data_IF_876352256896
#
_entry.id   IF_876352256896
#
_cell.length_a   1.000
_cell.length_b   1.000
_cell.length_c   1.000
_cell.angle_alpha   90.00
_cell.angle_beta   90.00
_cell.angle_gamma   90.00
#
_symmetry.space_group_name_H-M   'P 1'
#
loop_
_entity.id
_entity.type
_entity.pdbx_description
1 polymer ?
#
# COMPACT_ATOMS: atom_id res chain seq x y z
N UNK A 1 -0.72 -13.51 -13.84
CA UNK A 1 0.36 -12.90 -13.12
C UNK A 1 0.17 -12.49 -11.90
N UNK A 2 0.90 -12.37 -11.46
CA UNK A 2 1.15 -11.53 -10.13
C UNK A 2 1.60 -10.22 -10.05
N UNK A 3 1.38 -9.02 -9.43
CA UNK A 3 2.06 -7.94 -9.67
C UNK A 3 3.16 -7.98 -8.39
N UNK A 4 2.88 -8.64 -7.40
CA UNK A 4 3.58 -8.78 -6.23
C UNK A 4 5.00 -9.63 -6.77
N UNK A 5 5.49 -10.05 -8.24
CA UNK A 5 6.30 -11.19 -8.44
C UNK A 5 7.01 -10.47 -9.34
N UNK A 6 8.53 -10.05 -9.27
CA UNK A 6 9.09 -9.26 -10.45
C UNK A 6 9.43 -10.03 -11.47
N UNK A 7 9.35 -11.42 -11.27
CA UNK A 7 8.99 -12.07 -12.64
C UNK A 7 8.06 -11.57 -13.51
N UNK A 8 7.23 -11.20 -13.49
CA UNK A 8 5.96 -10.51 -14.06
C UNK A 8 6.30 -9.48 -15.11
N UNK A 9 7.63 -8.84 -14.51
CA UNK A 9 7.46 -7.47 -15.00
C UNK A 9 8.48 -7.71 -15.97
N UNK A 10 9.42 -8.43 -16.19
CA UNK A 10 10.68 -9.03 -16.92
C UNK A 10 10.74 -8.45 -18.34
N UNK A 11 9.53 -9.04 -19.44
CA UNK A 11 9.66 -8.84 -20.27
C UNK A 11 9.12 -7.00 -20.63
N UNK A 12 8.15 -6.29 -19.68
CA UNK A 12 7.69 -5.08 -19.44
C UNK A 12 9.06 -4.34 -19.57
N UNK A 13 9.49 -4.43 -18.57
CA UNK A 13 10.92 -3.79 -18.67
C UNK A 13 11.98 -3.78 -19.56
N UNK A 14 11.86 -4.77 -20.29
CA UNK A 14 12.92 -4.59 -21.06
C UNK A 14 12.05 -3.69 -22.58
N UNK A 15 10.94 -4.08 -22.63
CA UNK A 15 9.81 -3.68 -24.37
C UNK A 15 9.96 -1.51 -22.79
N UNK A 16 9.61 -1.31 -21.87
CA UNK A 16 10.11 0.11 -21.39
C UNK A 16 11.53 0.55 -21.54
N UNK A 17 12.57 -0.18 -21.49
CA UNK A 17 13.61 0.36 -22.07
C UNK A 17 13.88 0.71 -23.36
N UNK A 18 13.27 -0.49 -24.36
CA UNK A 18 13.16 0.27 -26.13
C UNK A 18 12.57 1.40 -25.98
N UNK A 19 11.71 1.71 -25.31
CA UNK A 19 10.66 2.85 -25.45
C UNK A 19 10.71 4.11 -24.59
N UNK A 20 11.55 3.52 -23.57
CA UNK A 20 11.91 5.20 -22.50
C UNK A 20 10.67 5.25 -22.18
N UNK A 21 10.08 4.11 -21.41
CA UNK A 21 9.00 4.45 -20.22
C UNK A 21 9.43 5.41 -19.23
N UNK A 22 8.42 5.91 -18.71
CA UNK A 22 8.76 6.20 -17.17
C UNK A 22 8.22 5.42 -16.11
N UNK A 23 7.01 5.06 -16.34
CA UNK A 23 6.67 3.95 -15.70
C UNK A 23 5.93 3.00 -16.00
N UNK A 24 5.89 1.49 -15.39
CA UNK A 24 5.64 0.51 -16.03
C UNK A 24 4.45 0.03 -15.12
N UNK A 25 3.22 -0.39 -15.77
CA UNK A 25 2.19 -0.84 -14.53
C UNK A 25 1.73 -2.35 -15.22
N UNK A 26 1.61 -2.78 -14.47
CA UNK A 26 1.16 -4.65 -14.00
C UNK A 26 -0.34 -5.10 -13.24
N UNK A 27 -1.05 -5.03 -13.70
CA UNK A 27 -2.37 -6.08 -12.99
C UNK A 27 -2.68 -6.92 -12.70
N UNK A 28 -2.58 -7.76 -11.64
CA UNK A 28 -3.65 -9.09 -11.62
C UNK A 28 -5.09 -9.41 -13.09
N UNK A 29 -5.22 -11.08 -12.92
CA UNK A 29 -6.35 -11.13 -13.77
C UNK A 29 -7.84 -10.56 -14.23
N UNK A 30 -8.11 -10.11 -12.76
CA UNK A 30 -9.62 -9.49 -12.58
C UNK A 30 -9.17 -8.16 -12.07
N UNK A 31 -7.87 -7.30 -12.33
CA UNK A 31 -7.92 -6.30 -12.27
C UNK A 31 -8.20 -5.46 -11.16
N UNK A 32 -8.38 -6.59 -9.72
CA UNK A 32 -8.02 -5.49 -8.31
C UNK A 32 -6.75 -4.90 -7.87
N UNK A 33 -6.04 -5.61 -8.00
CA UNK A 33 -4.46 -4.93 -7.66
C UNK A 33 -3.47 -4.63 -9.15
N UNK A 34 -2.76 -3.74 -8.19
CA UNK A 34 -1.72 -3.11 -9.30
C UNK A 34 -0.28 -2.61 -9.06
N UNK A 35 0.83 -3.23 -9.38
CA UNK A 35 2.21 -3.26 -9.11
C UNK A 35 2.83 -1.76 -10.57
N UNK A 36 3.65 -1.79 -10.04
CA UNK A 36 4.68 -0.39 -10.77
C UNK A 36 6.08 -0.72 -10.76
N UNK A 37 6.43 -0.44 -11.50
CA UNK A 37 8.03 -0.25 -11.77
C UNK A 37 8.36 1.18 -12.58
N UNK A 38 9.42 2.24 -11.81
CA UNK A 38 9.87 3.47 -12.13
C UNK A 38 11.24 3.75 -12.09
N UNK A 39 11.60 4.57 -12.34
CA UNK A 39 13.08 4.70 -12.72
C UNK A 39 13.38 5.51 -11.37
N UNK A 40 14.30 4.42 -10.59
CA UNK A 40 15.47 5.27 -9.87
C UNK A 40 16.41 6.25 -10.32
N UNK A 41 17.14 7.04 -8.98
CA UNK A 41 18.16 7.80 -9.48
C UNK A 41 19.24 7.59 -10.36
N UNK A 42 19.64 5.79 -10.69
CA UNK A 42 20.50 5.88 -11.67
C UNK A 42 20.09 5.43 -13.39
N UNK A 43 18.43 5.72 -13.36
CA UNK A 43 17.87 5.20 -14.36
C UNK A 43 17.06 3.95 -14.63
N UNK A 44 17.56 3.22 -13.77
CA UNK A 44 17.09 1.58 -13.56
C UNK A 44 15.66 1.35 -12.99
N UNK A 45 14.75 0.46 -13.75
CA UNK A 45 13.36 0.33 -13.34
C UNK A 45 13.72 -0.34 -11.83
N UNK A 46 12.92 0.46 -10.78
CA UNK A 46 12.51 -0.29 -9.65
C UNK A 46 11.58 -0.34 -8.92
N UNK A 47 11.02 -2.08 -9.01
CA UNK A 47 9.39 -2.23 -8.52
C UNK A 47 9.28 -1.69 -7.27
N UNK A 48 8.78 -1.12 -7.01
CA UNK A 48 7.88 -0.25 -5.96
C UNK A 48 6.93 -1.63 -5.35
N UNK A 49 6.83 -1.68 -3.55
CA UNK A 49 6.13 -2.96 -3.04
C UNK A 49 4.98 -1.84 -2.51
N UNK A 50 4.11 -2.46 -2.27
CA UNK A 50 2.49 -2.21 -1.93
C UNK A 50 2.45 -1.26 -1.04
N UNK A 51 3.32 -1.59 -0.15
CA UNK A 51 3.44 -0.69 0.54
C UNK A 51 4.21 0.79 0.39
N UNK A 52 5.10 1.12 -0.30
CA UNK A 52 5.55 2.01 -1.19
C UNK A 52 4.87 2.29 -2.21
N UNK A 53 4.15 2.05 -3.03
CA UNK A 53 2.83 2.60 -4.10
C UNK A 53 1.54 3.18 -2.78
N UNK A 54 1.40 2.77 -1.76
CA UNK A 54 0.61 3.07 -0.87
C UNK A 54 0.55 4.14 -0.16
N UNK A 55 2.03 4.48 0.06
CA UNK A 55 2.81 5.35 0.72
C UNK A 55 2.92 6.64 -0.07
N UNK A 56 3.04 6.83 -1.57
CA UNK A 56 3.28 7.78 -2.52
C UNK A 56 1.69 7.87 -2.33
N UNK A 57 0.62 7.41 -3.00
CA UNK A 57 -0.40 7.39 -2.94
C UNK A 57 -0.95 8.15 -2.22
N UNK A 58 -1.11 8.03 -1.26
CA UNK A 58 -1.27 8.44 0.12
C UNK A 58 -0.64 10.23 0.22
N UNK A 59 0.16 9.83 0.36
CA UNK A 59 1.17 11.45 0.10
C UNK A 59 0.54 12.52 -1.24
N UNK A 60 0.33 12.12 -2.01
CA UNK A 60 0.05 12.36 -3.63
C UNK A 60 -1.34 13.13 -2.98
N UNK A 61 -2.34 12.13 -2.61
CA UNK A 61 -3.70 12.72 -2.70
C UNK A 61 -3.58 13.84 -1.27
N UNK A 62 -2.87 13.39 -0.11
CA UNK A 62 -3.37 14.46 1.08
C UNK A 62 -2.50 15.96 0.20
N UNK A 63 -1.56 15.94 -0.23
CA UNK A 63 -0.50 16.98 -0.77
C UNK A 63 -1.50 17.73 -1.75
N UNK A 64 -1.95 16.91 -2.39
CA UNK A 64 -2.89 17.96 -4.13
C UNK A 64 -4.16 18.60 -2.97
N UNK A 65 -5.04 17.54 -2.17
CA UNK A 65 -6.19 17.64 -1.65
C UNK A 65 -5.95 19.36 -0.94
N UNK A 66 -4.82 19.43 -0.26
CA UNK A 66 -4.21 20.61 0.99
C UNK A 66 -4.53 21.47 0.14
N UNK A 67 -3.51 21.42 -0.72
CA UNK A 67 -3.03 22.82 -1.84
C UNK A 67 -4.53 23.28 -2.48
N UNK A 68 -5.46 22.04 -2.75
CA UNK A 68 -6.40 22.35 -3.16
C UNK A 68 -7.53 23.23 -2.55
N UNK A 69 -7.52 23.10 -1.13
CA UNK A 69 -8.36 23.02 -0.38
C UNK A 69 -9.50 22.67 0.24
N UNK A 70 -9.35 21.60 -0.36
CA UNK A 70 -10.66 20.66 -0.23
C UNK A 70 -10.23 19.04 0.53
N UNK A 71 -9.17 19.34 1.17
CA UNK A 71 -9.14 18.49 1.96
C UNK A 71 -9.63 18.12 3.55
N UNK A 72 -10.40 17.07 3.54
CA UNK A 72 -11.57 16.72 5.25
C UNK A 72 -11.12 17.01 6.17
N UNK A 73 -11.47 17.96 6.95
CA UNK A 73 -10.80 18.27 8.39
C UNK A 73 -11.45 16.64 9.19
N UNK A 74 -12.43 16.28 8.64
CA UNK A 74 -12.93 14.31 9.53
C UNK A 74 -12.16 13.30 8.27
N UNK A 75 -11.27 13.82 7.88
CA UNK A 75 -10.61 12.75 6.36
C UNK A 75 -9.90 11.43 7.29
N UNK A 76 -10.32 10.32 6.61
CA UNK A 76 -9.79 8.80 6.85
C UNK A 76 -8.92 8.74 6.21
N UNK A 77 -8.04 7.64 6.79
CA UNK A 77 -7.51 6.62 5.64
C UNK A 77 -7.72 5.37 6.39
N UNK A 78 -7.52 4.26 5.84
CA UNK A 78 -7.85 3.07 6.13
C UNK A 78 -7.02 1.60 5.64
N UNK A 79 -6.34 1.00 6.58
CA UNK A 79 -5.39 0.18 5.82
C UNK A 79 -5.45 -1.11 7.04
N UNK A 80 -4.78 -2.17 6.65
CA UNK A 80 -4.70 -3.28 6.85
C UNK A 80 -3.62 -3.31 8.08
N UNK A 81 -4.10 -4.20 8.83
CA UNK A 81 -2.76 -3.95 10.33
C UNK A 81 -1.35 -4.11 9.93
N UNK A 82 -1.50 -5.43 9.03
CA UNK A 82 0.09 -5.39 8.54
C UNK A 82 1.01 -4.65 7.48
N UNK A 83 0.10 -3.89 6.75
CA UNK A 83 0.51 -2.91 6.31
C UNK A 83 1.15 -1.37 6.80
N UNK A 84 2.36 -0.94 6.37
CA UNK A 84 3.31 -0.39 6.82
C UNK A 84 2.84 1.06 7.78
N UNK A 85 3.31 1.55 8.93
CA UNK A 85 2.87 2.60 9.81
C UNK A 85 3.38 3.49 9.33
N UNK A 86 4.34 3.50 8.18
CA UNK A 86 4.57 5.20 7.82
C UNK A 86 3.37 5.83 7.47
N UNK A 87 2.20 5.25 6.36
CA UNK A 87 1.19 5.33 6.17
C UNK A 87 -0.04 6.65 7.09
N UNK A 88 0.00 5.61 8.67
CA UNK A 88 -0.04 6.46 9.91
C UNK A 88 0.47 7.77 10.03
N UNK A 89 2.31 7.76 10.23
CA UNK A 89 2.93 8.76 10.32
C UNK A 89 2.70 9.87 8.82
N UNK A 90 2.17 9.41 7.61
CA UNK A 90 1.82 10.36 6.55
C UNK A 90 0.39 11.10 7.14
N UNK A 91 -0.56 9.95 7.25
CA UNK A 91 -2.15 10.72 7.60
C UNK A 91 -1.76 11.49 8.83
N UNK A 92 -1.33 11.22 9.97
CA UNK A 92 -1.42 12.06 11.31
C UNK A 92 -0.92 13.61 11.07
N UNK A 93 0.22 13.75 10.10
CA UNK A 93 0.99 14.79 9.48
C UNK A 93 0.17 15.79 8.84
N UNK A 94 -1.12 15.55 8.18
CA UNK A 94 -2.33 15.83 7.65
C UNK A 94 -3.22 16.51 8.38
N UNK A 95 -2.98 16.09 9.68
CA UNK A 95 -4.32 16.19 10.45
C UNK A 95 -5.41 14.70 10.25
N UNK A 96 -5.75 14.01 9.52
CA UNK A 96 -6.47 12.85 9.44
C UNK A 96 -5.78 11.54 10.68
N UNK A 97 -7.24 10.80 10.25
CA UNK A 97 -6.84 9.47 10.99
C UNK A 97 -6.85 8.20 10.20
N UNK A 98 -5.71 7.55 11.23
CA UNK A 98 -5.42 6.66 9.99
C UNK A 98 -6.03 5.31 11.12
N UNK A 99 -6.55 4.52 10.38
CA UNK A 99 -7.48 3.13 11.25
C UNK A 99 -7.40 2.17 10.59
N UNK A 100 -6.59 0.49 11.58
CA UNK A 100 -6.02 -0.38 11.14
C UNK A 100 -7.68 -1.78 11.02
N UNK A 101 -7.27 -2.11 10.04
CA UNK A 101 -8.32 -3.01 9.97
C UNK A 101 -7.66 -4.67 9.82
N UNK A 102 -8.25 -5.54 9.85
CA UNK A 102 -7.79 -6.84 9.70
C UNK A 102 -7.44 -7.20 7.92
N UNK A 103 -6.78 -8.30 7.94
CA UNK A 103 -6.27 -8.29 6.34
C UNK A 103 -7.46 -8.91 5.88
N UNK A 104 -7.62 -8.40 4.86
CA UNK A 104 -9.08 -8.61 3.51
C UNK A 104 -9.83 -6.97 3.16
N UNK A 105 -9.70 -6.74 2.33
CA UNK A 105 -10.69 -5.58 1.60
C UNK A 105 -12.02 -5.41 2.20
N UNK A 106 -12.51 -6.11 2.38
CA UNK A 106 -14.15 -6.63 2.81
C UNK A 106 -13.98 -5.42 4.31
N UNK A 107 -13.00 -5.32 5.26
CA UNK A 107 -12.92 -4.59 6.64
C UNK A 107 -12.92 -3.42 5.82
N UNK A 108 -11.81 -3.16 5.50
CA UNK A 108 -11.86 -1.57 4.66
C UNK A 108 -13.10 -0.98 4.27
N UNK A 109 -13.65 -1.52 3.51
CA UNK A 109 -15.23 -1.58 2.98
C UNK A 109 -16.22 -1.45 4.09
N UNK A 110 -15.91 -2.08 4.94
CA UNK A 110 -17.13 -2.26 6.19
C UNK A 110 -16.86 -0.73 6.73
N UNK A 111 -15.37 -0.69 6.91
CA UNK A 111 -15.00 0.86 7.46
C UNK A 111 -15.31 2.15 6.67
N UNK A 112 -15.55 1.60 5.51
CA UNK A 112 -16.18 2.72 4.87
C UNK A 112 -17.66 3.42 5.07
N UNK A 113 -18.77 1.30 5.35
CA UNK A 113 -19.94 1.66 5.52
C UNK A 113 -20.18 2.47 6.87
N UNK A 114 -19.45 2.02 8.00
CA UNK A 114 -19.59 2.75 9.39
C UNK A 114 -19.49 3.93 9.19
N UNK A 115 -18.67 5.12 8.10
CA UNK A 115 -18.28 6.37 8.20
C UNK A 115 -19.66 6.52 7.53
N UNK A 116 -20.03 6.26 6.60
CA UNK A 116 -21.15 6.93 5.52
C UNK A 116 -22.47 6.47 6.63
N UNK A 117 -22.70 5.63 7.16
CA UNK A 117 -24.03 5.50 8.24
C UNK A 117 -23.81 6.46 9.44
N UNK A 118 -22.78 6.50 10.34
CA UNK A 118 -22.48 7.55 11.42
C UNK A 118 -22.42 9.03 10.92
N UNK A 119 -21.82 9.37 9.97
CA UNK A 119 -21.19 10.77 9.66
C UNK A 119 -20.32 11.67 10.27
N UNK A 120 -19.47 10.73 11.10
CA UNK A 120 -18.42 10.88 11.67
C UNK A 120 -17.03 11.00 10.93
N UNK A 121 -16.75 10.39 9.42
CA UNK A 121 -15.60 11.18 9.14
C UNK A 121 -15.97 10.25 7.75
N UNK A 122 -14.70 11.16 6.71
CA UNK A 122 -14.63 11.22 5.58
C UNK A 122 -13.40 10.41 4.53
N UNK A 123 -14.05 9.09 4.24
CA UNK A 123 -13.24 8.19 3.84
C UNK A 123 -12.38 8.87 2.58
N UNK A 124 -10.94 8.99 2.50
CA UNK A 124 -10.16 9.77 1.70
C UNK A 124 -9.30 8.54 1.04
N UNK A 125 -8.53 7.66 1.50
CA UNK A 125 -8.10 7.04 0.77
C UNK A 125 -8.21 5.09 1.66
N UNK A 126 -7.39 3.98 1.44
CA UNK A 126 -7.40 2.96 1.75
C UNK A 126 -6.67 1.88 0.95
N UNK A 127 -5.88 1.41 1.41
CA UNK A 127 -4.93 0.10 0.68
C UNK A 127 -4.44 -1.14 1.63
N UNK A 128 -4.12 -2.15 1.15
CA UNK A 128 -3.45 -3.25 1.60
C UNK A 128 -2.01 -3.44 1.28
N UNK A 129 -1.20 -3.80 1.74
CA UNK A 129 0.69 -4.16 1.38
C UNK A 129 0.55 -5.01 0.20
N UNK A 130 -0.51 -5.73 -0.06
CA UNK A 130 -0.60 -7.26 -0.90
C UNK A 130 -1.20 -6.20 -2.52
N UNK A 131 -0.75 -4.89 -2.88
CA UNK A 131 -0.96 -4.40 -3.96
C UNK A 131 -2.60 -3.86 -4.37
N UNK A 132 -3.34 -3.78 -3.41
CA UNK A 132 -4.64 -3.36 -3.53
C UNK A 132 -4.98 -1.83 -2.50
N UNK A 133 -5.54 -1.52 -3.85
CA UNK A 133 -5.77 0.65 -3.60
C UNK A 133 -7.65 1.05 -3.89
N UNK A 134 -7.74 1.65 -2.90
CA UNK A 134 -9.09 2.38 -3.37
C UNK A 134 -8.94 3.77 -2.36
N UNK A 135 -9.36 4.83 -3.62
CA UNK A 135 -9.33 6.10 -3.59
C UNK A 135 -10.94 7.09 -3.52
N UNK A 136 -11.71 6.33 -3.59
CA UNK A 136 -13.27 6.35 -3.68
C UNK A 136 -14.17 5.60 -2.86
N UNK A 137 -15.30 6.15 -3.18
CA UNK A 137 -16.67 5.40 -2.08
C UNK A 137 -17.21 4.64 -3.29
N UNK A 138 -17.23 4.81 -4.43
CA UNK A 138 -18.33 3.91 -5.47
C UNK A 138 -18.21 2.83 -5.81
N UNK A 139 -17.01 2.35 -5.47
CA UNK A 139 -16.88 0.26 -5.31
C UNK A 139 -16.66 -0.20 -3.77
N UNK A 140 -16.62 -1.34 -3.56
CA UNK A 140 -16.47 -1.64 -1.99
C UNK A 140 -15.28 -3.07 -2.06
N UNK A 141 -15.21 -2.49 -2.61
CA UNK A 141 -13.56 -3.79 -3.45
C UNK A 141 -12.36 -2.86 -3.71
N UNK A 142 -11.06 -3.47 -3.41
CA UNK A 142 -9.68 -2.81 -4.82
C UNK A 142 -10.26 -2.58 -6.01
N UNK A 143 -10.00 -1.64 -6.16
CA UNK A 143 -9.86 -0.80 -7.95
C UNK A 143 -8.53 -0.49 -8.08
N UNK A 144 -8.02 -1.51 -9.30
CA UNK A 144 -6.75 -1.41 -9.76
C UNK A 144 -6.97 -0.39 -11.49
N UNK A 145 -8.19 -0.38 -11.66
CA UNK A 145 -8.24 0.62 -12.63
C UNK A 145 -7.93 2.37 -12.01
N UNK A 146 -9.44 2.25 -11.31
CA UNK A 146 -9.17 3.87 -10.58
C UNK A 146 -7.47 3.75 -10.03
N UNK A 147 -6.92 2.66 -9.68
CA UNK A 147 -5.41 2.94 -8.90
C UNK A 147 -4.44 3.22 -9.78
N UNK A 148 -4.66 2.73 -10.94
CA UNK A 148 -3.58 3.22 -12.08
C UNK A 148 -4.03 4.64 -13.14
N UNK A 149 -5.18 4.78 -13.03
CA UNK A 149 -4.98 6.18 -13.00
C UNK A 149 -4.84 7.13 -12.27
N UNK A 150 -5.07 7.37 -11.08
CA UNK A 150 -4.19 7.65 -9.50
C UNK A 150 -2.42 7.26 -9.59
N UNK A 151 -2.20 6.74 -10.01
CA UNK A 151 -0.98 6.42 -10.49
C UNK A 151 -0.48 7.42 -11.50
N UNK A 152 -0.82 7.16 -12.59
CA UNK A 152 -0.31 7.95 -13.89
C UNK A 152 -0.63 9.48 -13.80
N UNK A 153 -1.70 10.00 -12.72
CA UNK A 153 -1.55 11.69 -12.15
C UNK A 153 -0.87 11.56 -11.48
N UNK A 154 0.08 10.95 -10.14
CA UNK A 154 0.54 11.17 -9.24
C UNK A 154 1.97 11.14 -9.81
N UNK A 155 2.47 10.36 -11.20
CA UNK A 155 3.34 10.04 -11.88
C UNK A 155 3.55 11.18 -12.54
N UNK A 156 2.56 12.01 -13.32
CA UNK A 156 2.77 13.29 -13.92
C UNK A 156 3.13 14.01 -13.07
N UNK A 157 2.69 14.80 -12.12
CA UNK A 157 2.47 15.41 -11.14
C UNK A 157 4.20 14.99 -10.29
N UNK A 158 4.86 14.13 -10.14
CA UNK A 158 6.05 14.04 -9.81
C UNK A 158 7.13 14.65 -10.93
N UNK A 159 6.52 14.57 -12.29
CA UNK A 159 7.41 14.99 -13.56
C UNK A 159 6.92 16.44 -13.38
N UNK A 160 6.10 17.25 -13.20
CA UNK A 160 6.04 18.95 -13.29
C UNK A 160 7.51 19.20 -12.22
N UNK A 161 7.20 18.90 -11.03
CA UNK A 161 8.40 19.07 -10.49
C UNK A 161 10.15 18.35 -10.47
N UNK A 162 10.06 17.64 -11.88
CA UNK A 162 11.68 17.18 -12.38
C UNK A 162 11.53 16.04 -11.44
N UNK A 163 10.90 15.09 -10.97
CA UNK A 163 11.12 13.77 -10.26
C UNK A 163 10.31 12.53 -10.52
N UNK A 164 10.86 11.53 -10.02
CA UNK A 164 9.98 10.24 -10.35
C UNK A 164 9.10 10.12 -9.02
N UNK A 165 8.76 9.13 -9.30
CA UNK A 165 8.20 8.64 -7.90
C UNK A 165 8.54 8.02 -7.29
N UNK A 166 10.11 7.71 -7.62
CA UNK A 166 10.94 7.06 -6.57
C UNK A 166 11.66 8.16 -5.73
N UNK A 167 11.77 9.19 -6.35
CA UNK A 167 12.35 10.04 -5.92
C UNK A 167 11.07 10.76 -4.73
N UNK A 168 9.40 10.76 -5.12
CA UNK A 168 8.76 11.24 -4.21
C UNK A 168 8.90 10.05 -3.06
N UNK A 169 9.00 8.97 -2.40
CA UNK A 169 9.38 7.89 -2.01
C UNK A 169 10.90 8.34 -1.35
N UNK A 170 11.64 8.70 -1.88
CA UNK A 170 12.76 9.09 -0.63
C UNK A 170 12.43 10.23 0.32
N UNK A 171 11.95 11.52 -0.69
CA UNK A 171 11.38 12.69 0.09
C UNK A 171 10.81 12.20 1.29
N UNK A 172 9.55 11.15 0.90
CA UNK A 172 8.71 10.59 2.05
C UNK A 172 9.61 9.66 3.60
N UNK A 173 10.37 8.99 2.51
CA UNK A 173 11.58 8.59 4.08
C UNK A 173 12.36 9.53 4.59
N UNK A 174 12.83 10.76 4.10
CA UNK A 174 13.37 12.07 4.69
C UNK A 174 12.67 12.66 5.62
N UNK A 175 11.42 12.71 5.57
CA UNK A 175 10.24 13.49 6.19
C UNK A 175 9.69 12.59 7.31
N UNK A 176 9.30 11.62 7.39
CA UNK A 176 8.64 10.77 8.16
C UNK A 176 9.65 9.19 8.93
N UNK A 177 11.02 8.93 8.25
CA UNK A 177 11.64 8.23 8.84
C UNK A 177 11.61 6.89 7.73
N UNK A 178 12.79 6.36 7.85
CA UNK A 178 12.75 5.04 6.87
C UNK A 178 12.11 3.80 7.19
N UNK A 179 10.94 3.16 6.79
CA UNK A 179 10.40 2.17 6.56
C UNK A 179 10.60 0.85 5.98
N UNK A 180 10.73 0.12 6.64
CA UNK A 180 11.23 -1.33 5.75
C UNK A 180 10.92 -2.65 6.50
N UNK A 181 9.60 -3.09 5.34
CA UNK A 181 9.07 -4.42 5.80
C UNK A 181 9.43 -5.62 4.73
N UNK A 182 9.24 -6.60 5.46
CA UNK A 182 9.67 -7.73 4.41
C UNK A 182 8.92 -9.00 4.86
N UNK A 183 7.86 -9.91 3.62
CA UNK A 183 7.52 -10.17 3.67
C UNK A 183 7.96 -11.89 3.54
N UNK A 184 8.07 -12.66 4.34
CA UNK A 184 8.37 -13.98 4.32
C UNK A 184 6.91 -14.77 3.75
N UNK A 185 6.79 -15.39 2.67
CA UNK A 185 5.78 -16.43 2.60
C UNK A 185 6.74 -17.90 3.27
N UNK A 186 5.81 -18.55 3.69
CA UNK A 186 6.06 -20.13 4.01
C UNK A 186 5.04 -21.06 3.10
N UNK A 187 5.19 -22.03 2.45
CA UNK A 187 4.17 -22.76 1.84
C UNK A 187 4.01 -23.99 2.29
N UNK A 188 3.34 -24.14 3.23
CA UNK A 188 3.28 -25.81 3.39
C UNK A 188 2.37 -26.39 2.43
N UNK A 189 2.73 -27.63 1.89
CA UNK A 189 2.00 -28.10 0.82
C UNK A 189 1.03 -29.67 1.56
N UNK A 190 -0.45 -29.79 0.63
CA UNK A 190 -0.75 -31.06 0.99
C UNK A 190 -2.09 -30.64 2.26
N UNK A 191 -2.68 -31.54 2.59
CA UNK A 191 -3.92 -30.84 3.75
C UNK A 191 -3.55 -31.37 5.26
N UNK A 192 -1.60 -31.84 5.22
CA UNK A 192 -0.91 -31.75 6.93
C UNK A 192 -0.44 -30.41 6.74
N UNK A 193 -0.14 -30.05 5.64
CA UNK A 193 0.14 -28.59 5.60
C UNK A 193 -0.92 -27.64 5.96
N UNK A 194 -2.16 -27.42 6.04
CA UNK A 194 -3.45 -26.71 6.15
C UNK A 194 -3.52 -27.03 7.73
N UNK A 195 -3.36 -28.13 7.95
CA UNK A 195 -3.46 -28.81 9.94
C UNK A 195 -2.43 -28.12 10.48
N UNK A 196 -1.04 -28.00 10.02
CA UNK A 196 0.32 -27.22 10.85
C UNK A 196 0.47 -25.92 10.83
N UNK A 197 -0.64 -25.17 9.52
CA UNK A 197 -0.50 -23.60 9.38
C UNK A 197 -1.51 -23.54 10.57
N UNK A 198 -2.63 -24.26 11.18
CA UNK A 198 -3.55 -23.90 12.48
C UNK A 198 -3.11 -23.90 13.14
N UNK A 199 -2.12 -24.77 13.41
CA UNK A 199 -1.43 -25.41 14.82
C UNK A 199 -0.34 -23.56 14.69
N UNK A 200 0.31 -24.10 14.51
CA UNK A 200 1.71 -22.62 14.34
C UNK A 200 0.66 -20.94 14.65
N UNK A 201 -0.27 -21.03 14.05
CA UNK A 201 -1.29 -19.87 14.53
C UNK A 201 -2.04 -20.07 15.40
N UNK A 202 -2.56 -21.59 16.07
CA UNK A 202 -2.94 -21.69 17.28
C UNK A 202 -2.24 -21.18 18.48
N UNK A 203 -0.63 -21.83 18.76
CA UNK A 203 0.32 -21.86 19.01
C UNK A 203 1.07 -20.25 19.67
N UNK A 204 1.39 -19.39 18.50
CA UNK A 204 1.33 -18.03 19.06
C UNK A 204 0.10 -17.53 19.54
N UNK A 205 -0.77 -17.67 19.00
CA UNK A 205 -1.73 -16.87 20.21
C UNK A 205 -1.86 -17.43 21.38
N UNK A 206 -1.64 -18.55 21.63
CA UNK A 206 -1.60 -19.45 22.88
C UNK A 206 -0.04 -19.20 23.32
N UNK A 207 1.04 -18.96 23.04
CA UNK A 207 2.00 -19.06 23.47
C UNK A 207 2.78 -17.87 22.83
N UNK A 208 2.54 -16.82 22.74
CA UNK A 208 3.27 -15.48 22.10
C UNK A 208 4.73 -15.47 22.50
N UNK A 209 5.92 -15.26 21.51
CA UNK A 209 6.77 -15.23 21.70
C UNK A 209 7.47 -14.45 22.74
N UNK A 210 8.22 -14.37 23.55
CA UNK A 210 9.04 -12.94 24.85
C UNK A 210 9.72 -12.18 23.77
N UNK A 211 10.77 -12.63 23.04
CA UNK A 211 11.19 -12.18 22.32
C UNK A 211 11.16 -12.11 20.95
N UNK A 212 11.55 -10.84 20.13
CA UNK A 212 11.59 -11.28 18.19
C UNK A 212 13.01 -10.54 17.95
N UNK A 213 13.67 -11.06 17.60
CA UNK A 213 14.92 -10.27 16.80
C UNK A 213 15.56 -9.64 17.87
N UNK A 214 16.10 -10.27 19.15
CA UNK A 214 16.56 -10.19 20.42
C UNK A 214 15.74 -8.50 20.84
N UNK A 215 15.20 -7.96 20.52
CA UNK A 215 14.04 -7.44 21.24
C UNK A 215 12.60 -7.99 22.05
N UNK A 216 12.38 -7.63 22.97
CA UNK A 216 11.26 -7.78 23.87
C UNK A 216 10.49 -7.56 23.23
N UNK A 217 9.31 -8.19 23.44
CA UNK A 217 7.73 -8.29 22.68
C UNK A 217 6.77 -7.10 23.92
N UNK A 218 6.71 -6.54 23.80
CA UNK A 218 5.73 -5.43 24.68
C UNK A 218 4.16 -5.38 24.91
N UNK A 219 3.85 -5.83 23.51
CA UNK A 219 2.59 -6.55 23.65
C UNK A 219 1.84 -7.59 22.08
N UNK A 220 0.98 -8.19 22.44
CA UNK A 220 0.48 -8.90 21.80
C UNK A 220 -1.16 -8.54 21.57
N UNK A 221 -1.66 -8.20 19.83
CA UNK A 221 -2.78 -7.82 19.76
C UNK A 221 -3.63 -8.76 18.86
#
# INVERSE_FOLDING_TARGET
>A
PNPEDPAAFTLAMKLADEVGADCIFGTDPDCDRVGIAVKDDEGKYYLMTGNQIGCVLLYYILKSRKALGNLPADGAVVKSVVSTELARKIAESFGLVCFNTLTGFKWIAEKIQQFQEKGDHTFVFGFEESYGFLSSTFVRDKDGVNASLLIAEAAAWAKTQGKTLYDILQEIYKTYGYYVEKVVSVTLPGKDGVVKMKEIMKNLRENPPKTLAGKDVLAVR
#
